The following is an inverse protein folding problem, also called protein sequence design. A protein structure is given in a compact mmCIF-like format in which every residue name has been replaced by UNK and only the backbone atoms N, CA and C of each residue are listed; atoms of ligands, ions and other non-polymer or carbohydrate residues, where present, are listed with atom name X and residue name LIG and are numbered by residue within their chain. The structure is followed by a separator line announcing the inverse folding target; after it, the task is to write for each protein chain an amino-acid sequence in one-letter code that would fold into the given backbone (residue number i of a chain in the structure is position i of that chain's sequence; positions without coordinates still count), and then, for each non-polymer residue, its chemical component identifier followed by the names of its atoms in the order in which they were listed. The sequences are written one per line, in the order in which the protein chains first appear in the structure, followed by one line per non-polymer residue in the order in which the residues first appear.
data_IF_629022217569
#
_entry.id   IF_629022217569
#
_cell.length_a   1.000
_cell.length_b   1.000
_cell.length_c   1.000
_cell.angle_alpha   90.00
_cell.angle_beta   90.00
_cell.angle_gamma   90.00
#
_symmetry.space_group_name_H-M   'P 1'
#
loop_
_entity.id
_entity.type
_entity.pdbx_description
1 polymer ?
#
# COMPACT_ATOMS: atom_id res chain seq x y z
N UNK A 1 1.88 4.52 17.28
CA UNK A 1 1.07 5.94 17.24
C UNK A 1 0.04 5.99 18.14
N UNK A 2 -1.18 5.41 17.97
CA UNK A 2 -2.70 4.82 19.14
C UNK A 2 -2.02 4.57 20.45
N UNK A 3 -0.95 4.11 20.79
CA UNK A 3 -0.63 3.63 22.01
C UNK A 3 0.10 5.46 22.77
N UNK A 4 0.74 5.76 22.18
CA UNK A 4 1.27 7.40 22.59
C UNK A 4 0.20 8.47 22.88
N UNK A 5 -1.04 7.80 21.39
CA UNK A 5 -1.93 9.18 21.32
C UNK A 5 -2.94 8.73 22.41
N UNK A 6 -2.99 7.62 23.01
CA UNK A 6 -4.39 7.07 23.75
C UNK A 6 -3.99 7.49 25.61
N UNK A 7 -2.85 7.62 25.72
CA UNK A 7 -1.91 7.80 27.08
C UNK A 7 -1.38 9.09 27.41
N UNK A 8 -1.80 9.99 26.33
CA UNK A 8 -1.06 11.63 26.42
C UNK A 8 -2.55 12.25 26.56
N UNK A 9 -2.46 13.31 27.25
CA UNK A 9 -3.57 14.50 27.58
C UNK A 9 -3.64 15.56 26.32
N UNK A 10 -2.73 15.55 25.80
CA UNK A 10 -2.11 16.56 24.49
C UNK A 10 -2.37 16.19 23.76
N UNK A 11 -3.38 14.44 23.40
CA UNK A 11 -3.58 13.98 22.39
C UNK A 11 -5.24 14.18 22.18
N UNK A 12 -5.72 14.82 23.38
CA UNK A 12 -7.27 14.88 23.09
C UNK A 12 -7.72 15.80 22.34
N UNK A 13 -8.85 15.43 21.33
CA UNK A 13 -9.40 16.25 20.21
C UNK A 13 -8.64 16.62 19.15
N UNK A 14 -7.20 15.83 19.00
CA UNK A 14 -6.60 16.18 17.52
C UNK A 14 -6.25 14.80 16.85
N UNK A 15 -6.40 15.17 15.32
CA UNK A 15 -6.15 14.07 14.59
C UNK A 15 -5.06 13.89 14.16
N UNK A 16 -4.27 12.84 14.19
CA UNK A 16 -2.81 12.62 13.69
C UNK A 16 -2.82 11.14 12.33
N UNK A 17 -2.41 11.33 11.73
CA UNK A 17 -1.82 10.55 10.12
C UNK A 17 -0.41 9.75 10.60
N UNK A 18 -0.92 8.15 10.89
CA UNK A 18 -0.07 7.53 10.53
C UNK A 18 0.75 7.10 9.80
N UNK A 19 1.88 7.57 9.22
CA UNK A 19 2.13 7.48 7.68
C UNK A 19 3.62 7.11 8.09
N UNK A 20 4.56 6.32 7.06
CA UNK A 20 6.44 5.90 7.29
C UNK A 20 6.40 7.18 6.55
N UNK A 21 7.80 7.49 6.75
CA UNK A 21 8.53 8.46 6.80
C UNK A 21 9.53 7.63 5.07
N UNK A 22 9.63 9.24 4.36
CA UNK A 22 10.24 9.62 2.93
C UNK A 22 9.21 9.72 2.47
N UNK A 23 9.76 9.30 0.70
CA UNK A 23 8.37 9.86 -0.44
C UNK A 23 8.93 8.70 -1.35
N UNK A 24 7.91 7.40 -1.11
CA UNK A 24 7.76 6.36 -1.90
C UNK A 24 6.68 6.19 -2.80
N UNK A 25 7.13 6.07 -3.93
CA UNK A 25 6.43 6.00 -5.12
C UNK A 25 5.59 4.28 -5.21
N UNK A 26 4.46 4.36 -5.87
CA UNK A 26 4.33 3.05 -5.80
C UNK A 26 4.99 2.28 -7.23
N UNK A 27 5.60 2.90 -7.84
CA UNK A 27 6.84 2.39 -8.89
C UNK A 27 8.18 1.81 -7.81
N UNK A 28 8.32 2.40 -7.04
CA UNK A 28 9.35 1.89 -5.81
C UNK A 28 8.60 0.43 -4.89
N UNK A 29 7.49 1.35 -4.51
CA UNK A 29 6.69 0.03 -3.79
C UNK A 29 6.47 -1.41 -4.05
N UNK A 30 6.32 -1.24 -5.39
CA UNK A 30 6.08 -2.66 -6.08
C UNK A 30 7.57 -2.99 -6.44
N UNK A 31 8.38 -2.25 -7.21
CA UNK A 31 10.07 -2.90 -7.75
C UNK A 31 10.23 -3.53 -6.60
N UNK A 32 10.02 -3.01 -4.84
CA UNK A 32 11.06 -3.71 -4.17
C UNK A 32 9.87 -5.07 -3.60
N UNK A 33 8.80 -5.03 -3.76
CA UNK A 33 8.20 -6.22 -3.65
C UNK A 33 8.71 -7.61 -4.43
N UNK A 34 8.46 -6.86 -5.86
CA UNK A 34 8.78 -7.56 -6.68
C UNK A 34 10.30 -8.33 -6.89
N UNK A 35 11.37 -7.65 -6.31
CA UNK A 35 13.21 -7.41 -6.27
C UNK A 35 13.33 -8.62 -4.76
N UNK A 36 12.15 -8.78 -3.84
CA UNK A 36 12.12 -9.30 -2.85
C UNK A 36 11.53 -10.76 -2.96
N UNK A 37 10.67 -10.80 -3.85
CA UNK A 37 10.00 -12.01 -4.74
C UNK A 37 10.62 -12.66 -5.45
N UNK A 38 11.52 -12.16 -6.04
CA UNK A 38 12.15 -12.81 -6.96
C UNK A 38 11.30 -12.93 -8.29
N UNK A 39 10.18 -12.01 -8.42
CA UNK A 39 9.39 -11.80 -9.74
C UNK A 39 9.96 -10.88 -10.90
N UNK A 40 9.53 -10.63 -11.75
CA UNK A 40 9.92 -9.16 -12.82
C UNK A 40 9.21 -8.34 -12.39
N UNK A 41 9.29 -7.00 -12.29
CA UNK A 41 8.83 -6.13 -12.11
C UNK A 41 7.89 -5.65 -13.10
N UNK A 42 6.60 -4.80 -13.35
CA UNK A 42 5.60 -4.31 -14.41
C UNK A 42 6.62 -3.20 -15.25
N UNK A 43 6.04 -3.73 -16.63
CA UNK A 43 6.79 -3.33 -17.71
C UNK A 43 5.92 -2.52 -17.99
N UNK A 44 4.53 -2.36 -17.72
CA UNK A 44 3.49 -1.50 -18.32
C UNK A 44 3.32 0.03 -17.32
N UNK A 45 3.56 0.88 -17.75
CA UNK A 45 3.31 2.13 -17.09
C UNK A 45 1.98 3.09 -17.78
N UNK A 46 0.95 2.99 -17.57
CA UNK A 46 -0.44 3.82 -18.25
C UNK A 46 -0.23 4.86 -17.36
N UNK A 47 -0.88 6.05 -18.27
CA UNK A 47 -0.99 7.43 -18.40
C UNK A 47 -2.46 7.14 -17.55
N UNK A 48 -3.34 8.14 -16.62
CA UNK A 48 -4.37 8.34 -15.57
C UNK A 48 -5.74 8.34 -16.27
N UNK A 49 -5.49 9.13 -17.65
CA UNK A 49 -6.81 9.40 -18.50
C UNK A 49 -6.56 7.88 -19.90
N UNK A 50 -5.97 6.99 -19.68
CA UNK A 50 -6.09 5.34 -20.12
C UNK A 50 -6.27 4.73 -18.72
N UNK A 51 -5.87 4.40 -17.99
CA UNK A 51 -6.07 3.45 -17.40
C UNK A 51 -7.26 3.79 -16.67
N UNK A 52 -7.88 4.67 -16.38
CA UNK A 52 -9.49 5.11 -15.54
C UNK A 52 -10.58 4.50 -16.68
N UNK A 53 -10.52 4.75 -18.13
CA UNK A 53 -11.60 4.11 -18.80
C UNK A 53 -11.20 2.75 -19.11
N UNK A 54 -10.18 2.41 -19.58
CA UNK A 54 -9.66 0.59 -19.30
C UNK A 54 -10.46 0.57 -17.95
N UNK A 55 -9.96 0.55 -16.64
CA UNK A 55 -10.77 -0.33 -15.56
C UNK A 55 -11.87 -0.02 -15.99
N UNK A 56 -13.00 0.70 -16.57
CA UNK A 56 -14.06 0.62 -16.56
C UNK A 56 -14.41 -0.49 -17.98
N UNK A 57 -13.90 -1.21 -18.52
CA UNK A 57 -14.46 -1.96 -19.70
C UNK A 57 -13.94 -3.12 -19.37
N UNK A 58 -13.02 -3.13 -18.33
CA UNK A 58 -12.80 -4.27 -17.82
C UNK A 58 -13.81 -4.79 -16.82
N UNK A 59 -14.56 -3.98 -16.10
CA UNK A 59 -15.17 -4.42 -15.39
C UNK A 59 -16.71 -4.59 -15.55
N UNK A 60 -17.54 -3.93 -16.88
CA UNK A 60 -17.86 -3.88 -17.32
C UNK A 60 -18.16 -5.21 -18.23
N UNK A 61 -17.33 -5.84 -18.71
CA UNK A 61 -17.08 -6.99 -19.06
C UNK A 61 -17.16 -8.13 -18.36
N UNK A 62 -16.19 -7.79 -16.79
CA UNK A 62 -16.68 -9.09 -16.12
C UNK A 62 -18.41 -9.01 -15.54
N UNK A 63 -18.60 -7.79 -15.51
CA UNK A 63 -20.23 -7.81 -15.19
C UNK A 63 -21.10 -8.54 -16.25
N UNK A 64 -21.12 -8.36 -18.25
CA UNK A 64 -21.61 -8.69 -18.89
C UNK A 64 -21.19 -10.31 -18.50
N UNK A 65 -19.79 -10.53 -18.85
CA UNK A 65 -19.74 -12.56 -18.82
C UNK A 65 -20.42 -13.35 -17.51
N UNK A 66 -21.14 -12.29 -16.46
CA UNK A 66 -21.18 -12.68 -14.66
C UNK A 66 -20.27 -14.13 -14.32
N UNK A 67 -18.89 -13.08 -14.44
CA UNK A 67 -17.64 -13.89 -13.71
C UNK A 67 -17.88 -13.82 -12.69
N UNK A 68 -17.66 -15.15 -11.95
CA UNK A 68 -17.49 -15.34 -10.54
C UNK A 68 -16.52 -14.80 -9.93
N UNK A 69 -15.28 -14.91 -10.42
CA UNK A 69 -14.30 -14.04 -9.91
C UNK A 69 -14.35 -12.99 -10.12
N UNK A 70 -13.95 -12.22 -9.34
CA UNK A 70 -13.26 -10.82 -9.34
C UNK A 70 -12.21 -10.60 -10.52
N UNK A 71 -12.64 -9.53 -11.19
CA UNK A 71 -11.31 -9.23 -12.56
C UNK A 71 -10.07 -8.69 -11.69
N UNK A 72 -9.48 -8.63 -12.55
CA UNK A 72 -7.79 -8.29 -11.62
C UNK A 72 -7.43 -6.98 -11.78
N UNK A 73 -8.52 -6.17 -12.67
CA UNK A 73 -8.65 -4.89 -12.76
C UNK A 73 -9.72 -4.22 -12.25
N UNK A 74 -9.67 -3.24 -11.38
CA UNK A 74 -11.21 -2.37 -11.33
C UNK A 74 -10.60 -1.04 -11.12
N UNK A 75 -11.75 -0.49 -11.19
CA UNK A 75 -11.43 1.38 -11.27
C UNK A 75 -11.08 1.85 -9.74
N UNK A 76 -11.61 0.69 -8.92
CA UNK A 76 -11.18 1.07 -7.27
C UNK A 76 -9.87 0.61 -7.26
N UNK A 77 -9.11 -0.43 -7.21
CA UNK A 77 -7.89 -0.45 -7.56
C UNK A 77 -6.74 0.66 -8.16
N UNK A 78 -7.33 0.70 -9.41
CA UNK A 78 -6.40 2.19 -10.05
C UNK A 78 -7.32 3.48 -9.30
N UNK A 79 -8.00 3.54 -8.91
CA UNK A 79 -8.16 4.55 -8.09
C UNK A 79 -7.40 5.19 -7.10
N UNK A 80 -6.89 3.40 -6.47
CA UNK A 80 -6.18 3.49 -5.54
C UNK A 80 -4.24 3.87 -5.46
N UNK A 81 -4.53 3.55 -6.68
CA UNK A 81 -3.11 4.03 -7.36
C UNK A 81 -2.70 5.09 -8.02
N UNK A 82 -3.46 5.36 -8.22
CA UNK A 82 -3.42 6.49 -9.09
C UNK A 82 -3.20 8.14 -8.41
N UNK A 83 -3.50 8.18 -6.98
CA UNK A 83 -3.36 9.18 -6.29
C UNK A 83 -1.95 9.01 -5.62
N UNK A 84 -1.39 10.30 -4.83
CA UNK A 84 -0.21 10.71 -4.29
C UNK A 84 -0.77 10.37 -2.30
N UNK A 85 -0.46 9.29 -2.28
CA UNK A 85 -1.32 9.06 -0.21
C UNK A 85 -0.14 9.95 0.41
N UNK A 86 1.18 10.32 0.30
CA UNK A 86 1.99 11.45 1.02
C UNK A 86 1.31 12.21 1.82
N UNK A 87 1.15 12.37 3.56
CA UNK A 87 0.45 12.84 4.64
C UNK A 87 1.61 13.33 5.66
N UNK A 88 1.41 14.43 6.23
CA UNK A 88 2.58 15.12 7.21
C UNK A 88 2.50 14.14 8.04
N UNK A 89 3.46 14.06 8.88
CA UNK A 89 3.26 13.46 10.16
C UNK A 89 4.00 14.06 11.52
N UNK A 90 4.25 15.11 11.01
CA UNK A 90 5.14 16.16 12.15
C UNK A 90 4.66 16.59 13.29
N UNK A 91 3.35 16.87 12.82
CA UNK A 91 2.46 16.62 14.10
C UNK A 91 2.75 15.96 15.42
N UNK A 92 2.23 14.53 14.16
CA UNK A 92 2.94 13.21 15.54
C UNK A 92 3.87 13.13 15.66
N UNK A 93 5.29 13.58 14.86
CA UNK A 93 6.26 13.46 15.64
C UNK A 93 6.65 14.63 17.20
N UNK A 94 6.16 15.66 16.46
CA UNK A 94 6.34 17.06 17.81
C UNK A 94 5.46 16.61 19.07
N UNK A 95 4.41 16.10 19.02
CA UNK A 95 3.55 16.34 20.28
C UNK A 95 3.54 14.95 20.62
N UNK A 96 3.56 13.81 20.33
CA UNK A 96 3.78 12.39 20.83
C UNK A 96 4.84 11.97 20.92
N UNK A 97 5.84 12.37 20.16
CA UNK A 97 7.09 11.77 19.76
C UNK A 97 7.09 11.00 19.20
N UNK A 98 6.32 10.33 18.40
CA UNK A 98 5.73 8.59 17.51
C UNK A 98 6.53 9.45 15.96
N UNK A 99 7.49 8.64 15.65
CA UNK A 99 8.54 8.16 14.21
C UNK A 99 8.33 6.46 13.89
N UNK A 100 7.93 6.28 13.01
CA UNK A 100 8.33 5.01 12.11
C UNK A 100 9.54 4.71 12.97
N UNK A 101 9.27 3.35 13.01
CA UNK A 101 10.38 2.56 13.68
C UNK A 101 11.12 1.43 12.73
N UNK A 102 10.71 1.54 11.65
CA UNK A 102 10.79 0.18 10.58
C UNK A 102 10.40 1.37 9.15
N UNK A 103 11.21 1.13 8.16
CA UNK A 103 11.08 1.91 7.11
C UNK A 103 10.62 0.91 5.91
N UNK A 104 9.15 1.57 4.80
CA UNK A 104 8.76 0.88 4.36
C UNK A 104 9.53 -0.64 3.59
N UNK A 105 10.80 -0.51 2.79
CA UNK A 105 11.65 -1.68 2.40
C UNK A 105 12.17 -2.56 3.24
N UNK A 106 12.31 -2.00 4.63
CA UNK A 106 12.17 -3.04 5.64
C UNK A 106 11.28 -3.66 5.89
N UNK A 107 10.17 -3.10 5.93
CA UNK A 107 8.84 -3.79 6.12
C UNK A 107 8.52 -4.44 4.79
N UNK A 108 8.67 -4.07 3.79
CA UNK A 108 8.53 -5.02 2.79
C UNK A 108 9.49 -7.16 2.56
N UNK A 109 10.56 -6.81 2.81
CA UNK A 109 11.79 -7.16 3.01
C UNK A 109 11.33 -8.03 4.27
N UNK A 110 10.53 -7.96 5.39
CA UNK A 110 10.57 -8.97 6.10
C UNK A 110 9.08 -9.17 6.02
N UNK A 111 8.04 -9.01 5.75
CA UNK A 111 6.62 -9.44 4.93
C UNK A 111 6.91 -10.51 4.22
N UNK A 112 7.66 -10.16 3.45
CA UNK A 112 8.11 -11.40 1.95
C UNK A 112 8.90 -12.35 2.96
N UNK A 113 9.77 -12.73 3.62
CA UNK A 113 10.21 -13.53 4.75
C UNK A 113 9.43 -13.76 5.62
N UNK A 114 8.08 -13.30 6.42
CA UNK A 114 7.38 -14.26 6.63
C UNK A 114 5.96 -14.89 6.07
N UNK A 115 6.06 -14.19 4.85
CA UNK A 115 4.88 -15.10 3.60
C UNK A 115 5.91 -16.35 3.31
N UNK A 116 6.87 -16.16 2.99
CA UNK A 116 7.81 -17.85 2.47
C UNK A 116 8.13 -18.40 3.31
N UNK A 117 8.10 -17.94 5.03
CA UNK A 117 8.27 -19.25 5.75
C UNK A 117 6.64 -19.98 6.07
N UNK A 118 5.20 -18.71 6.15
CA UNK A 118 4.23 -19.62 5.89
C UNK A 118 3.86 -20.68 4.99
N UNK A 119 4.21 -20.05 4.01
CA UNK A 119 3.85 -21.15 2.25
C UNK A 119 5.21 -21.88 2.24
N UNK A 120 6.57 -22.56 3.36
CA UNK A 120 7.21 -23.61 3.42
C UNK A 120 6.89 -24.18 4.42
N UNK A 121 6.36 -23.89 5.70
CA UNK A 121 5.40 -24.99 6.56
C UNK A 121 4.06 -25.29 6.40
N UNK A 122 3.70 -25.30 5.04
CA UNK A 122 2.27 -25.73 5.14
C UNK A 122 2.56 -26.97 4.22
N UNK A 123 3.92 -27.00 3.68
CA UNK A 123 4.11 -28.53 3.09
C UNK A 123 5.04 -29.37 3.77
N UNK A 124 5.45 -29.42 5.07
CA UNK A 124 5.92 -30.24 5.62
C UNK A 124 4.89 -31.18 6.89
#
# INVERSE_FOLDING_TARGET
LVIRAGTRPEAAGEAFNAVDDGHVTWRDYIGWMCDELGCPPPWLSLPRALAWPLAGLVEDLARLTRRRAAPPVTRYRVRAVMHDHHYATAKAKERLGWRPRVTTRAGIAGTVAWYRAMKGGATA
#
